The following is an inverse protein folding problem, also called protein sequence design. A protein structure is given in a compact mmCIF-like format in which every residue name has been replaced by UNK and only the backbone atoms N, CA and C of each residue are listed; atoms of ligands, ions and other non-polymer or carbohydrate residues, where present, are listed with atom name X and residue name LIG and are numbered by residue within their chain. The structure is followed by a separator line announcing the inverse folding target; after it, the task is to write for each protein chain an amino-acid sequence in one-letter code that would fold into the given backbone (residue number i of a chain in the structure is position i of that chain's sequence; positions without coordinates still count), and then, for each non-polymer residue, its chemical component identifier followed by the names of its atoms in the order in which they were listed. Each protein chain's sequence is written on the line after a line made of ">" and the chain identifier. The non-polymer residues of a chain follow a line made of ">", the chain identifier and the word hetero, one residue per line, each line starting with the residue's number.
data_IF_058012712752
#
_entry.id   IF_058012712752
#
_cell.length_a   1.000
_cell.length_b   1.000
_cell.length_c   1.000
_cell.angle_alpha   90.00
_cell.angle_beta   90.00
_cell.angle_gamma   90.00
#
_symmetry.space_group_name_H-M   'P 1'
#
loop_
_entity.id
_entity.type
_entity.pdbx_description
1 polymer ?
#
# COMPACT_ATOMS: atom_id res chain seq x y z
N UNK A 1 3.70 -19.61 14.46
CA UNK A 1 3.67 -18.00 13.80
C UNK A 1 2.50 -16.63 15.12
N UNK A 2 1.55 -17.44 15.54
CA UNK A 2 0.88 -16.37 16.47
C UNK A 2 1.30 -15.76 17.82
N UNK A 3 2.44 -16.86 18.16
CA UNK A 3 2.94 -16.54 19.31
C UNK A 3 4.01 -15.53 19.20
N UNK A 4 4.55 -15.61 17.94
CA UNK A 4 5.65 -14.41 18.06
C UNK A 4 4.99 -13.24 17.86
N UNK A 5 3.92 -12.46 17.21
CA UNK A 5 3.17 -11.44 16.78
C UNK A 5 2.42 -10.94 18.64
N UNK A 6 2.51 -11.91 19.23
CA UNK A 6 2.07 -11.70 20.75
C UNK A 6 3.05 -11.12 21.83
N UNK A 7 4.04 -10.91 21.20
CA UNK A 7 5.33 -10.29 22.32
C UNK A 7 5.81 -8.99 21.75
N UNK A 8 5.22 -8.46 20.65
CA UNK A 8 5.44 -7.62 19.82
C UNK A 8 5.10 -6.18 20.15
N UNK A 9 3.95 -6.49 21.24
CA UNK A 9 2.58 -5.09 21.40
C UNK A 9 1.23 -5.66 20.41
N UNK A 10 0.37 -4.74 20.55
CA UNK A 10 -0.79 -4.95 19.99
C UNK A 10 -0.36 -4.92 18.20
N UNK A 11 -0.87 -6.11 17.87
CA UNK A 11 -1.02 -6.30 16.37
C UNK A 11 -2.86 -6.46 16.15
N UNK A 12 -3.14 -5.49 15.08
CA UNK A 12 -4.42 -5.62 14.29
C UNK A 12 -4.41 -6.03 13.17
N UNK A 13 -5.35 -6.73 12.52
CA UNK A 13 -5.39 -7.30 11.11
C UNK A 13 -6.83 -6.49 10.71
N UNK A 14 -7.02 -5.85 9.52
CA UNK A 14 -8.18 -5.41 9.04
C UNK A 14 -8.11 -5.42 8.05
N UNK A 15 -9.52 -5.37 7.44
CA UNK A 15 -9.89 -6.05 6.03
C UNK A 15 -11.66 -5.64 6.11
N UNK A 16 -12.01 -5.55 4.54
CA UNK A 16 -13.09 -4.66 4.61
C UNK A 16 -14.78 -5.99 5.03
N UNK A 17 -14.01 -7.22 4.51
CA UNK A 17 -15.43 -8.24 4.89
C UNK A 17 -14.85 -9.45 5.17
N UNK A 18 -13.20 -10.24 5.50
CA UNK A 18 -12.37 -11.19 5.57
C UNK A 18 -12.94 -11.55 7.31
N UNK A 19 -13.36 -12.65 7.31
CA UNK A 19 -14.11 -13.10 8.48
C UNK A 19 -12.78 -13.53 9.71
N UNK A 20 -11.80 -12.94 9.30
CA UNK A 20 -10.49 -13.63 10.08
C UNK A 20 -9.47 -12.72 10.21
N UNK A 21 -9.82 -11.17 10.07
CA UNK A 21 -9.52 -10.10 10.64
C UNK A 21 -10.19 -8.94 11.72
N UNK A 22 -9.66 -9.06 12.48
CA UNK A 22 -9.84 -8.23 14.06
C UNK A 22 -11.03 -7.56 13.60
N UNK A 23 -10.71 -6.09 12.95
CA UNK A 23 -11.65 -5.07 12.28
C UNK A 23 -12.31 -5.21 11.30
N UNK A 24 -13.31 -4.39 11.11
CA UNK A 24 -14.11 -4.24 9.63
C UNK A 24 -14.36 -3.04 8.96
N UNK A 25 -13.60 -2.48 8.31
CA UNK A 25 -13.83 -0.96 8.04
C UNK A 25 -13.15 -0.71 6.50
N UNK A 26 -13.33 0.27 6.12
CA UNK A 26 -13.06 0.68 4.59
C UNK A 26 -11.45 1.54 4.92
N UNK A 27 -10.68 1.49 4.27
CA UNK A 27 -8.96 1.90 4.58
C UNK A 27 -9.48 3.60 4.01
N UNK A 28 -10.22 3.92 3.69
CA UNK A 28 -10.79 4.94 3.01
C UNK A 28 -11.33 6.11 4.43
N UNK A 29 -11.67 5.23 5.50
CA UNK A 29 -12.27 5.90 6.90
C UNK A 29 -11.94 4.68 7.88
N UNK A 30 -11.39 4.86 8.36
CA UNK A 30 -10.60 4.60 9.92
C UNK A 30 -10.56 4.71 10.77
N UNK A 31 -11.69 3.99 11.57
CA UNK A 31 -12.38 3.85 13.28
C UNK A 31 -11.48 3.87 13.86
N UNK A 32 -10.21 4.80 14.17
CA UNK A 32 -9.42 4.82 15.10
C UNK A 32 -9.12 6.40 15.39
N UNK A 33 -8.48 6.56 16.36
CA UNK A 33 -7.69 7.97 16.57
C UNK A 33 -6.88 8.26 16.03
N UNK A 34 -6.79 9.30 16.05
CA UNK A 34 -5.13 10.08 15.47
C UNK A 34 -3.72 9.61 15.82
N UNK A 35 -2.68 9.91 15.81
CA UNK A 35 -1.23 8.65 16.27
C UNK A 35 -2.02 7.45 16.93
N UNK A 36 -2.27 6.71 16.61
CA UNK A 36 -3.10 5.31 16.97
C UNK A 36 -1.94 4.58 16.70
N UNK A 37 -1.12 4.01 15.96
CA UNK A 37 -0.37 2.95 15.71
C UNK A 37 1.32 3.74 15.63
N UNK A 38 1.90 2.61 15.69
CA UNK A 38 3.52 2.42 15.37
C UNK A 38 3.99 2.62 14.04
N UNK A 39 3.06 1.41 13.30
CA UNK A 39 3.58 0.83 12.23
C UNK A 39 2.37 0.55 11.36
N UNK A 40 2.29 0.66 10.29
CA UNK A 40 1.16 0.51 9.41
C UNK A 40 2.15 -0.38 8.47
N UNK A 41 0.97 -1.25 7.68
CA UNK A 41 1.37 -1.99 6.60
C UNK A 41 0.06 -2.08 5.80
N UNK A 42 0.02 -1.94 4.50
CA UNK A 42 -0.94 -1.78 3.68
C UNK A 42 -0.39 -2.20 2.20
N UNK A 43 -1.05 -3.47 1.62
CA UNK A 43 -0.01 -3.98 0.78
C UNK A 43 -1.42 -4.29 -0.57
N UNK A 44 -1.61 -4.45 -1.66
CA UNK A 44 -2.09 -4.50 -2.54
C UNK A 44 -3.53 -4.47 -1.77
N UNK A 45 -3.94 -2.61 -1.48
CA UNK A 45 -5.34 -2.40 -1.58
C UNK A 45 -5.77 -1.17 -2.00
N UNK A 46 -4.69 -0.47 -2.36
CA UNK A 46 -5.20 1.02 -2.60
C UNK A 46 -5.33 0.99 -4.10
N UNK A 47 -5.17 0.09 -4.98
CA UNK A 47 -5.55 -0.30 -6.32
C UNK A 47 -7.39 -0.40 -6.36
N UNK A 48 -7.59 -1.00 -5.51
CA UNK A 48 -9.37 -1.11 -5.22
C UNK A 48 -9.99 -0.47 -4.90
N UNK A 49 -9.64 0.80 -4.19
CA UNK A 49 -10.45 1.75 -3.27
C UNK A 49 -10.42 2.71 -4.24
N UNK A 50 -11.81 3.68 -4.20
CA UNK A 50 -12.54 4.33 -5.29
C UNK A 50 -11.37 6.16 -4.77
N UNK A 51 -10.98 5.79 -3.63
CA UNK A 51 -10.10 7.71 -3.30
C UNK A 51 -9.10 6.93 -2.63
N UNK A 52 -7.66 6.67 -3.42
CA UNK A 52 -6.49 5.84 -2.71
C UNK A 52 -6.08 7.06 -1.98
N UNK A 53 -5.91 8.34 -2.39
CA UNK A 53 -5.35 9.81 -1.60
C UNK A 53 -6.56 9.53 -0.29
N UNK A 54 -7.73 9.43 -0.31
CA UNK A 54 -8.23 9.55 1.16
C UNK A 54 -7.60 8.50 1.86
N UNK A 55 -7.47 7.64 1.65
CA UNK A 55 -7.11 5.82 2.11
C UNK A 55 -5.68 6.30 2.81
N UNK A 56 -4.53 6.83 2.28
CA UNK A 56 -3.22 7.30 2.14
C UNK A 56 -3.31 8.31 3.19
N UNK A 57 -4.33 9.39 3.46
CA UNK A 57 -4.47 10.55 4.00
C UNK A 57 -5.23 9.86 5.74
N UNK A 58 -5.65 9.18 5.89
CA UNK A 58 -6.34 8.32 6.85
C UNK A 58 -4.94 7.03 7.52
N UNK A 59 -4.29 6.53 6.91
CA UNK A 59 -2.92 5.67 6.93
C UNK A 59 -2.02 6.64 7.98
N UNK A 60 -1.72 8.02 7.75
CA UNK A 60 -1.00 9.06 7.52
C UNK A 60 -1.40 9.44 9.24
N UNK A 61 -2.62 9.89 8.75
CA UNK A 61 -3.51 9.89 10.24
C UNK A 61 -3.45 9.27 11.86
N UNK A 62 -3.29 7.93 11.42
CA UNK A 62 -3.68 7.06 12.43
C UNK A 62 -2.51 6.65 12.76
N UNK A 63 -1.19 7.16 12.05
CA UNK A 63 0.53 6.65 12.26
C UNK A 63 0.85 7.96 13.31
N UNK A 64 1.28 7.19 13.86
CA UNK A 64 2.13 8.24 15.32
C UNK A 64 3.31 8.97 14.68
N UNK A 65 3.44 10.09 15.06
CA UNK A 65 4.49 11.22 14.80
C UNK A 65 6.00 10.29 14.81
N UNK A 66 6.82 10.22 14.10
CA UNK A 66 7.74 9.32 14.07
C UNK A 66 7.66 7.69 13.64
N UNK A 67 6.33 7.21 13.58
CA UNK A 67 5.97 6.10 13.22
C UNK A 67 6.27 5.76 11.73
N UNK A 68 6.18 4.63 10.68
CA UNK A 68 6.49 4.02 9.91
C UNK A 68 5.51 3.29 9.11
N UNK A 69 5.42 2.63 7.75
CA UNK A 69 5.16 1.79 7.03
C UNK A 69 5.40 1.58 5.96
N UNK A 70 4.70 0.03 5.46
CA UNK A 70 4.83 -0.56 3.86
C UNK A 70 4.23 -0.47 3.48
N UNK A 71 3.77 0.79 2.23
CA UNK A 71 2.54 0.71 1.71
C UNK A 71 3.19 0.14 0.12
N UNK A 72 2.73 -0.79 -0.65
CA UNK A 72 2.56 -1.76 -1.89
C UNK A 72 1.92 -1.77 -2.38
N UNK A 73 1.47 -1.45 -4.13
CA UNK A 73 0.47 -1.72 -4.87
C UNK A 73 0.94 -2.75 -6.41
N UNK A 74 0.46 -2.92 -6.94
CA UNK A 74 1.09 -2.83 -8.71
C UNK A 74 1.14 -2.18 -9.31
N UNK A 75 2.55 -1.83 -9.78
CA UNK A 75 3.73 -1.20 -10.41
C UNK A 75 3.39 -1.35 -11.79
N UNK A 76 3.35 -0.13 -12.72
CA UNK A 76 3.55 -0.36 -14.29
C UNK A 76 5.12 0.53 -14.80
N UNK A 77 5.77 0.22 -14.04
CA UNK A 77 7.15 1.31 -14.39
C UNK A 77 7.72 1.80 -16.05
N UNK A 78 6.45 1.72 -16.80
CA UNK A 78 6.54 1.65 -18.45
C UNK A 78 5.71 2.91 -18.40
N UNK A 79 5.16 3.26 -17.21
CA UNK A 79 4.09 4.44 -16.93
C UNK A 79 4.67 5.36 -16.10
N UNK A 80 4.58 6.79 -16.64
CA UNK A 80 5.72 8.14 -15.78
C UNK A 80 4.25 8.56 -15.07
N UNK A 81 2.90 8.67 -15.11
CA UNK A 81 1.86 8.56 -14.46
C UNK A 81 0.91 7.67 -14.19
N UNK A 82 0.32 7.61 -13.27
CA UNK A 82 -0.75 6.64 -12.48
C UNK A 82 -1.97 6.43 -13.27
N UNK A 83 -2.81 5.48 -14.62
CA UNK A 83 -3.81 5.21 -15.16
C UNK A 83 -4.47 4.96 -14.36
N UNK A 84 -6.19 5.85 -13.72
CA UNK A 84 -6.86 5.55 -13.37
C UNK A 84 -8.29 6.32 -14.37
N UNK A 85 -9.41 5.42 -14.59
CA UNK A 85 -11.04 6.05 -15.28
C UNK A 85 -12.07 5.30 -14.57
N UNK A 86 -12.69 5.59 -13.99
CA UNK A 86 -14.15 5.25 -13.38
C UNK A 86 -15.26 4.91 -14.22
N UNK A 87 -14.56 5.75 -15.75
CA UNK A 87 -15.60 4.97 -16.65
C UNK A 87 -16.05 3.49 -16.74
N UNK A 88 -14.70 3.01 -16.83
CA UNK A 88 -14.62 1.69 -16.71
C UNK A 88 -14.65 0.98 -15.62
N UNK A 89 -16.10 0.29 -15.61
CA UNK A 89 -17.05 -0.62 -14.82
C UNK A 89 -17.33 -2.16 -14.54
N UNK A 90 -16.78 -2.18 -16.70
CA UNK A 90 -17.20 -3.77 -16.48
C UNK A 90 -15.31 -4.29 -16.26
N UNK A 91 -15.99 -5.51 -15.41
CA UNK A 91 -14.90 -6.14 -14.75
C UNK A 91 -13.55 -7.27 -15.59
N UNK A 92 -14.30 -7.43 -17.29
CA UNK A 92 -13.34 -7.81 -18.13
C UNK A 92 -12.38 -6.67 -18.74
N UNK A 93 -13.36 -5.64 -18.98
CA UNK A 93 -12.68 -4.36 -19.31
C UNK A 93 -11.41 -4.26 -18.25
N UNK A 94 -11.58 -4.10 -16.92
CA UNK A 94 -11.07 -4.02 -15.90
C UNK A 94 -9.59 -4.51 -16.15
N UNK A 95 -10.16 -6.23 -15.88
CA UNK A 95 -9.05 -7.25 -15.70
C UNK A 95 -8.16 -6.69 -17.17
N UNK A 96 -8.45 -6.18 -18.66
CA UNK A 96 -7.60 -6.32 -19.99
C UNK A 96 -6.71 -4.99 -19.21
N UNK A 97 -7.47 -3.99 -18.36
CA UNK A 97 -6.91 -2.21 -18.49
C UNK A 97 -5.98 -2.48 -17.20
N UNK A 98 -6.35 -3.08 -16.34
CA UNK A 98 -5.64 -2.63 -14.48
C UNK A 98 -5.10 -3.85 -14.14
N UNK A 99 -5.17 -5.32 -15.01
CA UNK A 99 -4.57 -6.54 -14.68
C UNK A 99 -5.23 -6.95 -13.99
N UNK A 100 -6.82 -6.82 -13.09
CA UNK A 100 -7.50 -7.35 -12.37
C UNK A 100 -8.87 -6.66 -12.26
N UNK A 101 -9.93 -7.51 -12.11
CA UNK A 101 -11.42 -7.55 -12.54
C UNK A 101 -12.12 -6.38 -11.40
N UNK A 102 -11.54 -6.59 -10.19
CA UNK A 102 -11.82 -5.22 -9.72
C UNK A 102 -10.94 -3.92 -9.22
N UNK A 103 -9.46 -4.16 -9.70
CA UNK A 103 -8.57 -3.09 -9.91
C UNK A 103 -9.31 -1.42 -10.54
N UNK A 104 -9.13 -0.39 -10.28
CA UNK A 104 -9.16 0.70 -10.38
C UNK A 104 -8.67 1.34 -11.09
N UNK A 105 -7.35 1.36 -10.88
CA UNK A 105 -6.11 2.07 -11.30
C UNK A 105 -4.90 0.93 -10.96
N UNK A 106 -3.54 1.36 -12.60
CA UNK A 106 -2.59 1.06 -12.43
C UNK A 106 -1.71 2.13 -11.90
N UNK A 107 -0.68 1.97 -11.15
CA UNK A 107 -0.17 2.84 -10.68
C UNK A 107 1.40 3.10 -11.67
N UNK A 108 1.78 4.28 -11.83
CA UNK A 108 2.77 4.69 -12.36
C UNK A 108 4.18 4.99 -11.98
N UNK A 109 5.31 5.48 -12.35
CA UNK A 109 6.35 5.92 -11.22
C UNK A 109 6.24 7.28 -10.32
N UNK A 110 4.97 8.10 -10.81
CA UNK A 110 4.02 9.22 -9.59
C UNK A 110 3.57 8.30 -8.56
N UNK A 111 3.99 6.99 -8.20
CA UNK A 111 3.06 6.68 -6.56
C UNK A 111 4.23 7.03 -6.19
N UNK A 112 5.78 7.20 -5.64
CA UNK A 112 6.03 7.61 -4.64
C UNK A 112 5.85 9.44 -4.09
N UNK A 113 5.34 9.91 -5.07
CA UNK A 113 4.98 11.42 -5.24
C UNK A 113 3.13 11.70 -4.30
N UNK A 114 2.71 10.40 -5.12
CA UNK A 114 0.97 10.38 -4.44
C UNK A 114 1.05 9.87 -2.91
N UNK A 115 2.07 9.26 -2.29
CA UNK A 115 2.27 8.77 -0.77
C UNK A 115 2.94 9.64 -0.35
N UNK A 116 3.52 11.00 -1.22
CA UNK A 116 3.91 12.50 -0.07
C UNK A 116 2.88 13.08 -0.39
N UNK A 117 2.09 13.17 -1.02
CA UNK A 117 1.26 13.99 -1.16
C UNK A 117 0.26 13.93 -0.33
N UNK A 118 0.50 12.82 0.50
CA UNK A 118 -0.44 12.34 2.01
C UNK A 118 0.09 13.18 3.06
N UNK A 119 1.01 13.80 2.81
CA UNK A 119 1.97 14.22 4.18
C UNK A 119 2.92 13.03 4.44
N UNK A 120 3.17 11.88 4.22
CA UNK A 120 4.45 11.27 4.49
C UNK A 120 5.73 11.50 3.31
N UNK A 121 7.04 11.27 4.27
CA UNK A 121 8.24 10.81 3.66
C UNK A 121 8.35 9.57 3.42
N UNK A 122 8.96 9.04 2.23
CA UNK A 122 8.73 8.15 1.63
C UNK A 122 10.54 7.46 1.14
N UNK A 123 10.99 6.68 1.60
CA UNK A 123 11.67 5.66 0.87
C UNK A 123 11.64 4.67 -0.23
N UNK A 124 11.79 4.67 -1.52
CA UNK A 124 11.37 4.10 -2.46
C UNK A 124 13.05 3.17 -2.73
N UNK A 125 12.69 1.76 -2.10
CA UNK A 125 13.88 0.67 -2.75
C UNK A 125 13.84 -0.18 -3.35
N UNK A 126 14.72 0.59 -4.33
CA UNK A 126 14.64 -0.81 -5.17
C UNK A 126 15.87 -2.03 -4.30
N UNK A 127 15.09 -3.10 -4.19
CA UNK A 127 15.71 -4.49 -3.25
C UNK A 127 16.34 -5.14 -4.38
N UNK A 128 15.89 -5.09 -5.36
CA UNK A 128 15.78 -6.06 -6.71
C UNK A 128 17.58 -5.77 -7.24
N UNK A 129 17.66 -4.86 -7.03
CA UNK A 129 18.89 -4.20 -8.14
C UNK A 129 20.30 -3.81 -6.71
N UNK A 130 19.94 -4.50 -5.78
CA UNK A 130 21.06 -5.02 -4.67
C UNK A 130 21.40 -6.41 -4.67
N UNK A 131 21.04 -7.35 -5.27
CA UNK A 131 21.03 -8.11 -5.56
C UNK A 131 21.80 -8.66 -7.08
N UNK A 132 22.48 -9.95 -6.80
CA UNK A 132 23.13 -10.38 -7.92
C UNK A 132 21.67 -11.45 -9.11
N UNK A 133 22.35 -11.36 -10.35
CA UNK A 133 21.07 -11.87 -11.42
C UNK A 133 20.47 -13.34 -10.89
N UNK A 134 21.52 -13.77 -10.67
CA UNK A 134 21.55 -15.40 -9.81
C UNK A 134 20.57 -15.45 -8.69
N UNK A 135 20.60 -13.88 -8.01
CA UNK A 135 19.48 -14.04 -6.80
C UNK A 135 17.97 -13.87 -7.07
N UNK A 136 17.82 -12.93 -8.12
CA UNK A 136 17.17 -12.66 -8.33
C UNK A 136 16.26 -13.77 -9.25
N UNK A 137 16.73 -14.60 -9.81
CA UNK A 137 16.33 -15.59 -10.56
C UNK A 137 16.41 -16.88 -9.90
N UNK A 138 17.06 -16.83 -8.40
CA UNK A 138 16.86 -17.87 -7.69
C UNK A 138 15.40 -17.69 -6.74
N UNK A 139 15.34 -16.56 -6.39
CA UNK A 139 14.18 -15.93 -5.76
C UNK A 139 12.62 -15.53 -6.65
N UNK A 140 13.04 -16.08 -7.69
CA UNK A 140 12.10 -15.52 -8.46
C UNK A 140 11.28 -13.75 -8.46
N UNK A 141 12.47 -12.71 -8.18
CA UNK A 141 12.07 -11.60 -7.81
C UNK A 141 11.76 -10.79 -8.70
N UNK A 142 10.61 -9.70 -8.71
CA UNK A 142 10.13 -8.99 -9.88
C UNK A 142 10.91 -7.87 -9.96
N UNK A 143 10.93 -7.03 -10.64
CA UNK A 143 11.83 -5.43 -10.91
C UNK A 143 11.13 -4.29 -10.07
N UNK A 144 10.20 -5.11 -8.71
CA UNK A 144 9.63 -4.50 -7.56
C UNK A 144 10.06 -3.60 -6.91
N UNK A 145 9.79 -2.38 -5.78
CA UNK A 145 10.32 -1.53 -5.42
C UNK A 145 9.54 -1.64 -4.11
N UNK A 146 10.00 -1.46 -3.11
CA UNK A 146 10.07 -1.46 -1.45
C UNK A 146 9.45 -0.04 -1.44
N UNK A 147 8.18 0.28 -0.75
CA UNK A 147 7.90 2.03 -0.13
C UNK A 147 7.79 1.59 0.80
N UNK A 148 8.43 2.54 1.68
CA UNK A 148 8.69 2.70 3.27
C UNK A 148 8.38 3.86 3.67
N UNK A 149 7.19 4.45 4.20
CA UNK A 149 6.64 5.54 4.45
C UNK A 149 6.80 6.41 5.75
N UNK A 150 7.03 7.29 5.65
CA UNK A 150 7.45 7.67 7.58
C UNK A 150 6.80 8.96 7.83
N UNK A 151 5.99 9.03 9.57
CA UNK A 151 5.59 10.33 9.46
C UNK A 151 6.06 11.11 10.06
N UNK A 152 6.68 12.15 9.80
CA UNK A 152 7.79 12.83 10.45
C UNK A 152 7.29 13.76 12.28
N UNK A 153 8.36 13.65 12.64
CA UNK A 153 7.66 14.60 14.05
C UNK A 153 8.10 16.08 14.04
N UNK A 154 6.90 16.64 14.29
CA UNK A 154 7.06 18.21 13.98
C UNK A 154 7.32 18.29 14.97
#
# INVERSE_FOLDING_TARGET
>A
LGDVYKRQGLYLTADLESPLADMHFDVQHIPLEDDFTDVVICNHILEHVEDDRQALRELHRILKPGGWGVVLSPMDFSREETFEDDTITDPAERTRIFGQYDHRRIYGRDYADRLRSAGFEVADIDFAASLTEAERRLYALPDDHIYVVYKVRE
#
